data_IF_132414201022
#
_entry.id   IF_132414201022
#
_cell.length_a   1.000
_cell.length_b   1.000
_cell.length_c   1.000
_cell.angle_alpha   90.00
_cell.angle_beta   90.00
_cell.angle_gamma   90.00
#
_symmetry.space_group_name_H-M   'P 1'
#
loop_
_entity.id
_entity.type
_entity.pdbx_description
1 polymer ?
#
# COMPACT_ATOMS: atom_id res chain seq x y z
N UNK A 1 -8.85 -3.04 18.76
CA UNK A 1 -8.82 -3.42 17.64
C UNK A 1 -8.47 -4.87 17.40
N UNK A 2 -9.82 -5.48 16.98
CA UNK A 2 -9.67 -6.83 16.25
C UNK A 2 -9.17 -7.35 15.11
N UNK A 3 -8.17 -8.17 14.98
CA UNK A 3 -7.66 -8.81 13.78
C UNK A 3 -8.41 -10.27 13.58
N UNK A 4 -8.95 -9.98 12.65
CA UNK A 4 -9.69 -10.62 11.35
C UNK A 4 -8.71 -11.64 10.16
N UNK A 5 -9.06 -13.06 10.17
CA UNK A 5 -8.47 -13.51 9.39
C UNK A 5 -8.72 -14.06 8.23
N UNK A 6 -8.21 -13.87 6.59
CA UNK A 6 -8.76 -14.41 5.55
C UNK A 6 -8.17 -15.09 5.01
N UNK A 7 -8.62 -16.82 4.44
CA UNK A 7 -8.16 -17.23 3.51
C UNK A 7 -8.85 -17.33 2.26
N UNK A 8 -8.12 -16.95 1.02
CA UNK A 8 -8.58 -16.83 -0.19
C UNK A 8 -7.62 -17.61 -1.55
N UNK A 9 -8.00 -18.30 -2.52
CA UNK A 9 -7.44 -19.30 -3.25
C UNK A 9 -5.73 -19.73 -2.54
N UNK A 10 -5.45 -19.70 -1.21
CA UNK A 10 -4.56 -20.24 -0.72
C UNK A 10 -3.34 -19.46 -0.03
N UNK A 11 -4.14 -17.88 -0.04
CA UNK A 11 -2.99 -16.89 0.23
C UNK A 11 -4.02 -16.48 1.79
N UNK A 12 -3.07 -15.68 2.76
CA UNK A 12 -3.54 -15.09 3.90
C UNK A 12 -3.76 -13.37 3.93
N UNK A 13 -5.19 -13.08 4.20
CA UNK A 13 -5.32 -11.65 4.61
C UNK A 13 -5.84 -11.61 5.96
N UNK A 14 -5.26 -10.63 6.22
CA UNK A 14 -5.29 -9.99 7.90
C UNK A 14 -5.96 -8.55 7.52
N UNK A 15 -7.39 -8.40 8.33
CA UNK A 15 -7.78 -6.55 8.49
C UNK A 15 -7.76 -6.21 10.10
N UNK A 16 -7.60 -5.44 10.54
CA UNK A 16 -7.42 -4.92 11.52
C UNK A 16 -8.78 -3.94 11.63
N UNK A 17 -9.57 -4.25 12.37
CA UNK A 17 -10.90 -3.26 12.82
C UNK A 17 -11.04 -3.05 14.31
N UNK A 18 -11.50 -1.33 14.62
CA UNK A 18 -11.76 -0.70 15.49
C UNK A 18 -13.01 -1.59 16.25
N UNK A 19 -13.83 -1.81 15.01
CA UNK A 19 -15.33 -2.10 15.55
C UNK A 19 -15.09 -3.88 15.28
N UNK A 20 -16.26 -4.57 16.33
CA UNK A 20 -16.74 -6.06 16.28
C UNK A 20 -17.61 -6.03 14.75
N UNK A 21 -17.27 -6.84 14.09
CA UNK A 21 -17.88 -7.13 12.54
C UNK A 21 -18.51 -8.59 13.11
N UNK A 22 -19.75 -8.10 12.64
CA UNK A 22 -20.65 -9.87 12.32
C UNK A 22 -20.29 -11.03 11.48
N UNK A 23 -20.72 -11.95 11.82
CA UNK A 23 -20.79 -12.86 10.47
C UNK A 23 -20.86 -12.83 9.16
N UNK A 24 -22.10 -11.75 8.94
CA UNK A 24 -22.69 -11.40 7.96
C UNK A 24 -21.64 -10.73 7.10
N UNK A 25 -21.24 -9.59 7.96
CA UNK A 25 -19.82 -8.70 7.61
C UNK A 25 -18.64 -9.04 7.15
N UNK A 26 -18.59 -10.58 7.92
CA UNK A 26 -17.34 -11.36 7.77
C UNK A 26 -17.42 -11.97 5.87
N UNK A 27 -18.91 -12.24 6.08
CA UNK A 27 -18.61 -12.88 4.94
C UNK A 27 -18.59 -12.35 3.52
N UNK A 28 -18.85 -11.01 3.76
CA UNK A 28 -18.66 -9.67 2.68
C UNK A 28 -17.29 -9.72 2.23
N UNK A 29 -16.46 -9.46 3.46
CA UNK A 29 -15.24 -9.21 3.36
C UNK A 29 -14.59 -10.23 2.79
N UNK A 30 -14.61 -11.36 3.28
CA UNK A 30 -14.09 -12.82 2.08
C UNK A 30 -14.18 -12.60 1.03
N UNK A 31 -15.82 -12.29 0.64
CA UNK A 31 -15.69 -12.01 -1.01
C UNK A 31 -15.00 -11.56 -1.96
N UNK A 32 -14.83 -9.99 -1.46
CA UNK A 32 -13.62 -9.15 -1.66
C UNK A 32 -12.19 -9.07 -1.25
N UNK A 33 -11.87 -9.98 -0.65
CA UNK A 33 -10.85 -10.61 -0.82
C UNK A 33 -10.21 -11.65 -1.54
N UNK A 34 -11.43 -11.84 -1.89
CA UNK A 34 -10.74 -13.38 -3.23
C UNK A 34 -11.05 -12.50 -4.27
N UNK A 35 -11.25 -11.57 -4.62
CA UNK A 35 -10.97 -10.83 -5.72
C UNK A 35 -9.61 -9.45 -5.48
N UNK A 36 -9.35 -9.56 -4.30
CA UNK A 36 -7.85 -8.79 -4.71
C UNK A 36 -7.12 -9.41 -5.37
N UNK A 37 -5.82 -7.83 -5.85
CA UNK A 37 -4.58 -8.40 -6.55
C UNK A 37 -3.59 -9.56 -6.04
N UNK A 38 -3.16 -10.36 -6.51
CA UNK A 38 -2.17 -11.08 -5.87
C UNK A 38 -0.62 -11.38 -6.81
N UNK A 39 0.42 -11.46 -5.67
CA UNK A 39 1.39 -11.38 -6.16
C UNK A 39 1.81 -12.49 -7.37
N UNK A 40 1.26 -13.53 -7.53
CA UNK A 40 1.84 -14.54 -7.99
C UNK A 40 0.94 -15.05 -8.94
N UNK A 41 -0.98 -13.93 -9.51
CA UNK A 41 -1.52 -14.65 -10.64
C UNK A 41 -1.51 -13.36 -10.81
N UNK A 42 -0.37 -12.29 -11.02
CA UNK A 42 -0.80 -10.68 -11.38
C UNK A 42 -1.37 -10.19 -12.22
N UNK A 43 -1.56 -11.14 -13.36
CA UNK A 43 -2.93 -10.80 -14.55
C UNK A 43 -4.00 -10.87 -14.33
N UNK A 44 -4.47 -12.20 -14.07
CA UNK A 44 -5.64 -12.36 -14.05
C UNK A 44 -6.42 -12.10 -12.40
N UNK A 45 -5.70 -11.95 -11.67
CA UNK A 45 -6.02 -11.20 -10.07
C UNK A 45 -6.54 -9.65 -10.32
N UNK A 46 -5.25 -9.38 -11.25
CA UNK A 46 -6.10 -7.83 -11.08
C UNK A 46 -7.17 -7.28 -12.15
N UNK A 47 -7.03 -8.67 -12.98
CA UNK A 47 -8.71 -8.62 -14.08
C UNK A 47 -10.12 -8.88 -13.33
N UNK A 48 -9.70 -9.92 -12.33
CA UNK A 48 -10.61 -9.94 -12.11
C UNK A 48 -11.16 -9.12 -10.77
N UNK A 49 -10.01 -8.39 -9.95
CA UNK A 49 -10.25 -7.24 -9.25
C UNK A 49 -11.34 -5.68 -9.77
N UNK A 50 -10.82 -5.64 -11.02
CA UNK A 50 -11.55 -4.23 -11.78
C UNK A 50 -12.82 -4.90 -12.18
N UNK A 51 -13.18 -6.09 -12.52
CA UNK A 51 -14.07 -6.41 -12.63
C UNK A 51 -15.30 -7.10 -11.33
N UNK A 52 -14.84 -6.72 -10.48
CA UNK A 52 -15.63 -7.13 -9.39
C UNK A 52 -16.67 -5.67 -8.66
N UNK A 53 -17.71 -5.50 -9.17
CA UNK A 53 -18.39 -5.24 -8.58
C UNK A 53 -18.61 -5.07 -7.04
N UNK A 54 -18.28 -3.90 -5.74
CA UNK A 54 -19.02 -4.53 -4.81
C UNK A 54 -20.43 -3.94 -4.66
N UNK A 55 -20.89 -4.56 -5.03
CA UNK A 55 -22.63 -4.84 -4.72
C UNK A 55 -23.03 -4.47 -3.24
N UNK A 56 -24.24 -3.55 -3.19
CA UNK A 56 -25.11 -3.38 -1.94
C UNK A 56 -23.82 -3.13 -0.39
N UNK A 57 -22.79 -3.17 -0.25
CA UNK A 57 -21.62 -3.26 0.49
C UNK A 57 -21.42 -2.14 1.35
N UNK A 58 -22.01 -1.58 2.31
CA UNK A 58 -21.70 -0.72 2.99
C UNK A 58 -20.33 0.19 3.07
N UNK A 59 -20.08 1.26 2.92
CA UNK A 59 -18.71 2.10 2.57
C UNK A 59 -17.59 1.31 3.84
N UNK A 60 -18.45 1.69 5.14
CA UNK A 60 -16.81 1.12 5.50
C UNK A 60 -16.51 -0.28 6.00
N UNK A 61 -17.62 -1.06 5.45
CA UNK A 61 -16.98 -2.63 4.64
C UNK A 61 -15.68 -2.64 4.26
N UNK A 62 -15.97 -1.56 2.84
CA UNK A 62 -15.29 -1.30 1.55
C UNK A 62 -13.83 -0.58 2.20
N UNK A 63 -14.60 0.26 2.86
CA UNK A 63 -12.79 0.92 3.81
C UNK A 63 -11.83 0.23 4.74
N UNK A 64 -12.67 -0.80 5.63
CA UNK A 64 -11.68 -2.18 6.23
C UNK A 64 -11.17 -3.02 5.09
N UNK A 65 -11.90 -3.06 4.27
CA UNK A 65 -11.53 -4.35 3.99
C UNK A 65 -10.36 -3.77 2.39
N UNK A 66 -10.50 -2.43 2.18
CA UNK A 66 -9.17 -1.90 1.70
C UNK A 66 -7.84 -1.52 1.99
N UNK A 67 -7.89 -1.75 3.68
CA UNK A 67 -6.93 -1.82 4.36
C UNK A 67 -6.53 -3.02 4.39
N UNK A 68 -7.23 -3.63 4.55
CA UNK A 68 -6.28 -5.14 4.37
C UNK A 68 -4.62 -5.39 4.45
N UNK A 69 -4.25 -6.35 4.71
CA UNK A 69 -2.33 -6.63 4.56
C UNK A 69 -2.46 -8.27 4.20
N UNK A 70 -1.29 -8.36 3.05
CA UNK A 70 -0.97 -9.83 3.09
C UNK A 70 -0.32 -10.66 4.54
N UNK A 71 -0.12 -11.96 4.34
CA UNK A 71 1.23 -12.34 4.82
C UNK A 71 2.39 -11.81 4.83
N UNK A 72 2.88 -11.40 4.07
CA UNK A 72 4.21 -10.45 4.20
C UNK A 72 3.98 -9.25 4.86
N UNK A 73 2.69 -8.68 5.50
CA UNK A 73 2.63 -7.17 6.19
C UNK A 73 2.33 -6.32 4.88
N UNK A 74 2.17 -6.68 4.03
CA UNK A 74 1.85 -5.01 2.94
C UNK A 74 0.22 -4.89 2.98
N UNK A 75 0.38 -4.07 2.89
CA UNK A 75 -1.29 -3.12 2.65
C UNK A 75 -1.55 -3.58 1.18
N UNK A 76 -2.71 -3.95 0.73
CA UNK A 76 -3.62 -3.98 -0.74
C UNK A 76 -2.95 -3.45 -1.41
N UNK A 77 -3.21 -1.66 -1.00
CA UNK A 77 -2.65 -0.52 -2.43
C UNK A 77 -0.92 -0.73 -2.27
N UNK A 78 -0.76 -1.62 -1.35
CA UNK A 78 1.38 -1.60 -1.60
C UNK A 78 1.43 -2.62 -2.21
N UNK A 79 0.76 -3.72 -2.24
CA UNK A 79 1.06 -4.75 -3.15
C UNK A 79 0.71 -3.88 -4.52
N UNK A 80 -0.34 -3.12 -4.66
CA UNK A 80 -0.84 -2.72 -6.11
C UNK A 80 0.34 -2.17 -6.66
N UNK A 81 0.51 -1.24 -5.65
CA UNK A 81 1.65 -0.37 -5.89
C UNK A 81 3.23 -0.67 -6.44
N UNK A 82 3.60 -2.31 -5.59
CA UNK A 82 4.75 -2.49 -5.80
C UNK A 82 5.21 -3.48 -7.41
N UNK A 83 4.34 -4.11 -7.91
CA UNK A 83 3.56 -4.56 -8.68
C UNK A 83 3.19 -4.00 -10.16
N UNK A 84 3.34 -3.16 -9.72
CA UNK A 84 3.56 -1.83 -10.77
C UNK A 84 1.86 -1.95 -11.32
N UNK A 85 0.69 -2.48 -10.77
CA UNK A 85 -0.73 -2.85 -11.03
C UNK A 85 -1.01 -0.97 -12.59
N UNK A 86 -1.96 -1.39 -12.46
CA UNK A 86 -2.70 -0.27 -13.57
C UNK A 86 -3.08 1.21 -12.42
N UNK A 87 -3.42 2.44 -13.05
CA UNK A 87 -3.82 3.28 -12.17
C UNK A 87 -5.06 2.83 -11.56
N UNK A 88 -6.49 2.38 -12.78
CA UNK A 88 -7.52 1.69 -12.46
C UNK A 88 -7.55 1.20 -11.19
N UNK A 89 -6.62 0.01 -11.05
CA UNK A 89 -6.44 -1.17 -9.93
C UNK A 89 -6.13 -0.20 -8.30
N UNK A 90 -5.25 0.77 -8.51
CA UNK A 90 -4.69 1.30 -7.45
C UNK A 90 -6.18 2.59 -6.99
N UNK A 91 -6.36 3.36 -8.38
CA UNK A 91 -7.80 4.33 -8.17
C UNK A 91 -8.90 3.56 -7.32
N UNK A 92 -8.72 2.25 -7.99
CA UNK A 92 -10.18 1.62 -7.20
C UNK A 92 -10.15 1.21 -6.04
N UNK A 93 -8.76 0.68 -5.37
CA UNK A 93 -8.54 0.62 -3.68
C UNK A 93 -8.59 1.75 -3.26
N UNK A 94 -8.45 2.75 -3.44
CA UNK A 94 -8.63 4.10 -2.89
C UNK A 94 -10.37 4.58 -2.93
N UNK A 95 -10.82 4.50 -3.94
CA UNK A 95 -12.01 4.61 -4.09
C UNK A 95 -13.25 3.47 -2.84
N UNK A 96 -12.42 2.63 -3.06
CA UNK A 96 -12.57 1.84 -2.07
C UNK A 96 -12.32 2.30 -0.18
N UNK A 97 -11.82 3.10 -0.18
CA UNK A 97 -11.17 3.53 1.06
C UNK A 97 -9.99 2.61 1.72
N UNK A 98 -8.91 2.68 0.69
CA UNK A 98 -7.56 2.41 0.96
C UNK A 98 -6.71 3.74 1.58
N UNK A 99 -5.98 3.92 2.89
CA UNK A 99 -5.27 4.73 3.12
C UNK A 99 -4.01 4.94 2.46
N UNK A 100 -3.75 6.09 2.20
CA UNK A 100 -3.04 6.37 0.71
C UNK A 100 -1.22 6.25 2.13
N UNK A 101 -1.26 6.48 3.03
CA UNK A 101 -0.72 7.31 3.96
C UNK A 101 -0.21 5.96 4.98
N UNK A 102 -0.90 5.02 4.98
CA UNK A 102 -1.15 4.07 5.50
C UNK A 102 0.24 2.89 5.61
N UNK A 103 1.72 3.19 6.23
CA UNK A 103 2.53 2.28 6.59
C UNK A 103 2.10 0.29 6.24
N UNK A 104 2.85 -0.32 5.38
CA UNK A 104 2.93 -1.26 5.78
C UNK A 104 3.50 -2.12 7.42
N UNK A 105 3.12 -3.60 7.30
CA UNK A 105 3.77 -4.10 8.43
C UNK A 105 4.99 -5.02 8.12
N UNK A 106 5.32 -4.51 7.57
CA UNK A 106 6.77 -5.29 6.84
C UNK A 106 7.77 -4.71 7.35
N UNK A 107 8.02 -3.42 6.42
CA UNK A 107 8.76 -2.57 5.85
C UNK A 107 8.51 -1.30 6.54
N UNK A 108 7.67 -1.21 6.96
CA UNK A 108 7.13 0.08 7.16
C UNK A 108 7.13 1.01 6.22
N UNK A 109 6.87 0.78 5.04
CA UNK A 109 6.69 1.26 3.80
C UNK A 109 5.32 1.70 3.71
N UNK A 110 5.29 2.69 2.92
CA UNK A 110 4.10 3.70 2.52
C UNK A 110 4.16 2.92 1.01
N UNK A 111 2.34 3.14 0.49
CA UNK A 111 2.05 2.61 -0.64
C UNK A 111 2.99 3.60 -2.01
N UNK A 112 3.37 4.68 -1.62
CA UNK A 112 4.18 5.54 -2.48
C UNK A 112 5.49 5.11 -2.31
N UNK A 113 6.33 4.85 -1.78
CA UNK A 113 7.57 4.31 -1.80
C UNK A 113 7.60 2.90 -2.78
N UNK A 114 6.40 1.74 -2.22
CA UNK A 114 6.39 0.94 -3.09
C UNK A 114 6.26 1.46 -4.80
N UNK A 115 5.36 2.56 -5.30
CA UNK A 115 5.59 3.05 -6.25
C UNK A 115 6.61 3.42 -7.43
N UNK A 116 6.87 4.00 -6.26
CA UNK A 116 8.20 4.46 -6.68
C UNK A 116 9.58 3.45 -7.19
N UNK A 117 9.58 2.43 -6.73
CA UNK A 117 10.37 1.26 -6.79
C UNK A 117 9.28 0.10 -6.97
N UNK A 118 8.98 -0.26 -7.84
CA UNK A 118 7.92 -1.27 -8.47
C UNK A 118 8.69 -1.99 -9.40
N UNK A 119 7.93 -2.99 -10.02
CA UNK A 119 7.97 -3.86 -10.55
C UNK A 119 8.70 -3.33 -12.47
N UNK A 120 8.09 -2.55 -13.02
CA UNK A 120 8.08 -1.94 -13.79
C UNK A 120 8.78 -0.70 -13.85
N UNK A 121 9.10 0.31 -12.94
CA UNK A 121 10.41 1.04 -12.30
C UNK A 121 11.72 0.52 -12.14
N UNK A 122 11.96 -0.35 -11.54
CA UNK A 122 13.03 -1.48 -11.40
C UNK A 122 14.10 -1.11 -12.15
N UNK A 123 13.78 -1.48 -13.48
CA UNK A 123 14.90 -1.34 -14.67
C UNK A 123 14.65 -0.15 -15.44
N UNK A 124 14.06 0.45 -15.64
CA UNK A 124 14.13 1.79 -15.65
C UNK A 124 13.48 2.68 -15.12
N UNK A 125 14.56 3.49 -14.30
CA UNK A 125 14.10 4.23 -13.43
C UNK A 125 13.98 5.80 -13.87
N UNK A 126 13.75 6.06 -15.10
CA UNK A 126 12.67 7.17 -15.82
C UNK A 126 11.44 6.54 -16.24
N UNK A 127 10.93 5.52 -15.98
CA UNK A 127 9.56 4.79 -16.39
C UNK A 127 8.34 5.75 -16.37
N UNK A 128 8.25 6.92 -17.47
CA UNK A 128 6.66 6.93 -17.80
C UNK A 128 5.13 6.55 -17.03
N UNK A 129 5.37 5.06 -17.12
CA UNK A 129 4.62 4.37 -16.73
C UNK A 129 4.34 4.14 -15.32
N UNK A 130 4.87 3.70 -14.70
CA UNK A 130 5.26 3.98 -13.33
C UNK A 130 5.51 5.17 -12.54
N UNK A 131 5.82 6.30 -13.39
CA UNK A 131 5.41 7.68 -12.67
C UNK A 131 3.72 7.84 -12.50
N UNK A 132 3.43 7.57 -13.08
CA UNK A 132 1.42 7.57 -13.32
C UNK A 132 1.00 7.22 -12.26
N UNK A 133 1.13 6.07 -11.25
CA UNK A 133 0.72 5.22 -10.26
C UNK A 133 1.39 6.42 -9.21
N UNK A 134 2.59 7.03 -9.03
CA UNK A 134 2.92 7.97 -8.17
C UNK A 134 2.21 9.08 -8.20
N UNK A 135 2.24 9.86 -9.65
CA UNK A 135 0.69 10.86 -9.99
C UNK A 135 -0.60 10.25 -9.48
N UNK A 136 -1.04 9.07 -9.53
CA UNK A 136 -2.47 8.85 -9.00
C UNK A 136 -2.43 8.73 -7.30
N UNK A 137 -1.39 8.39 -6.64
CA UNK A 137 -0.99 8.63 -5.03
C UNK A 137 -1.23 10.06 -4.90
N UNK A 138 -0.42 11.09 -5.64
CA UNK A 138 -0.17 12.38 -5.10
C UNK A 138 -1.65 12.98 -5.35
N UNK A 139 -2.27 12.80 -6.50
CA UNK A 139 -3.60 13.34 -6.70
C UNK A 139 -4.38 13.12 -5.55
N UNK A 140 -4.87 11.79 -4.87
CA UNK A 140 -5.53 11.65 -4.14
C UNK A 140 -4.75 11.87 -2.73
N UNK A 141 -4.15 13.09 -2.61
CA UNK A 141 -3.68 13.20 -1.12
C UNK A 141 -2.85 12.84 -0.78
N UNK A 142 -1.88 11.86 -1.13
CA UNK A 142 -0.87 11.15 -0.75
C UNK A 142 0.38 12.03 -0.18
N UNK A 143 0.59 11.91 1.26
CA UNK A 143 1.51 13.19 1.72
C UNK A 143 3.23 12.93 1.51
N UNK A 144 4.08 13.53 1.18
CA UNK A 144 5.08 13.83 0.52
C UNK A 144 6.05 14.20 1.58
N UNK A 145 5.93 14.66 2.76
CA UNK A 145 6.89 14.89 3.97
C UNK A 145 7.15 13.45 5.52
N UNK A 146 5.70 12.39 5.10
CA UNK A 146 6.27 10.99 5.81
C UNK A 146 7.81 10.76 5.82
N UNK A 147 8.13 10.63 7.25
CA UNK A 147 9.09 9.91 7.15
C UNK A 147 8.85 8.40 7.70
N UNK A 148 8.82 7.63 6.47
CA UNK A 148 8.68 6.38 6.38
C UNK A 148 9.90 5.44 5.74
N UNK A 149 9.93 4.32 5.95
CA UNK A 149 10.99 3.36 5.47
C UNK A 149 12.63 4.10 5.62
N UNK A 150 13.36 3.03 6.13
CA UNK A 150 15.14 3.77 6.90
C UNK A 150 15.17 5.56 7.48
N UNK A 151 13.74 6.32 7.75
CA UNK A 151 13.55 7.53 8.43
C UNK A 151 13.84 8.68 7.21
N UNK A 152 13.55 8.25 6.05
CA UNK A 152 13.57 8.78 4.89
C UNK A 152 12.11 9.83 4.47
N UNK A 153 12.04 10.70 3.83
CA UNK A 153 10.86 11.65 3.02
C UNK A 153 11.07 10.71 1.89
N UNK A 154 10.17 10.61 1.01
CA UNK A 154 9.73 10.42 -0.03
C UNK A 154 10.42 10.85 -1.37
N UNK A 155 11.14 11.96 -1.40
CA UNK A 155 11.74 12.41 -1.87
C UNK A 155 13.27 12.48 -2.03
N UNK A 156 13.71 12.02 -0.89
CA UNK A 156 15.22 11.76 -0.38
C UNK A 156 14.95 10.19 -0.86
N UNK A 157 14.09 9.63 -0.21
CA UNK A 157 14.00 8.22 -0.97
C UNK A 157 14.31 7.91 -2.17
N UNK A 158 13.71 8.91 -3.32
CA UNK A 158 13.35 8.36 -5.06
C UNK A 158 14.97 9.10 -5.60
N UNK A 159 15.56 10.24 -4.84
CA UNK A 159 16.76 10.49 -4.94
C UNK A 159 18.15 9.51 -4.77
N UNK A 160 17.47 9.24 -3.72
CA UNK A 160 19.19 8.30 -3.04
C UNK A 160 18.71 6.77 -4.04
N UNK A 161 17.62 6.53 -4.20
CA UNK A 161 17.64 5.61 -5.23
C UNK A 161 18.12 5.58 -6.41
N UNK A 162 17.65 6.96 -6.95
CA UNK A 162 17.82 7.38 -8.67
C UNK A 162 16.88 7.26 -9.62
N UNK A 163 15.58 7.34 -8.47
CA UNK A 163 14.33 7.39 -9.60
C UNK A 163 13.90 9.01 -9.63
N UNK A 164 14.53 9.99 -10.97
CA UNK A 164 14.88 10.87 -11.02
C UNK A 164 13.21 11.74 -11.61
N UNK A 165 12.84 10.52 -12.53
CA UNK A 165 11.41 10.77 -12.67
C UNK A 165 10.29 11.09 -11.93
N UNK A 166 10.46 10.02 -10.71
CA UNK A 166 9.49 10.05 -9.09
C UNK A 166 10.26 11.45 -8.62
N UNK A 167 11.01 11.55 -8.54
CA UNK A 167 11.88 12.58 -7.47
C UNK A 167 11.33 13.99 -7.80
N UNK A 168 11.43 14.76 -9.32
CA UNK A 168 11.13 15.26 -9.86
C UNK A 168 9.33 15.37 -10.00
N UNK A 169 8.46 14.47 -10.08
CA UNK A 169 7.24 14.68 -9.57
C UNK A 169 6.83 15.02 -8.48
N UNK A 170 7.55 14.38 -7.72
CA UNK A 170 6.92 14.71 -5.95
C UNK A 170 7.93 15.94 -5.35
N UNK A 171 8.86 16.32 -5.99
CA UNK A 171 9.31 17.96 -5.77
C UNK A 171 8.80 18.45 -6.23
N UNK A 172 8.00 18.60 -7.59
CA UNK A 172 7.06 19.53 -7.98
C UNK A 172 5.56 19.83 -7.36
N UNK A 173 5.50 18.63 -6.81
CA UNK A 173 4.26 18.33 -6.01
C UNK A 173 4.05 19.40 -5.21
N UNK A 174 4.98 19.05 -4.30
CA UNK A 174 5.52 19.15 -2.73
C UNK A 174 5.82 20.84 -2.94
N UNK A 175 6.18 21.07 -3.74
CA UNK A 175 6.55 23.02 -4.24
C UNK A 175 5.46 23.69 -4.33
N UNK A 176 4.17 22.81 -4.88
CA UNK A 176 2.71 23.45 -4.78
C UNK A 176 1.86 24.09 -3.70
N UNK A 177 2.56 23.18 -2.19
CA UNK A 177 1.71 22.69 -0.81
C UNK A 177 2.75 23.61 -0.02
N UNK A 178 2.79 24.95 -0.05
CA UNK A 178 3.93 25.53 0.76
C UNK A 178 3.39 25.78 2.21
N UNK A 179 2.09 25.08 2.67
CA UNK A 179 1.88 24.74 3.98
C UNK A 179 1.93 23.58 4.55
N UNK A 180 2.61 23.90 5.81
CA UNK A 180 3.31 22.65 6.94
C UNK A 180 4.48 21.68 6.66
N UNK A 181 5.38 22.41 6.42
CA UNK A 181 6.49 20.79 6.49
C UNK A 181 7.01 20.45 7.34
N UNK A 182 6.41 20.53 8.31
CA UNK A 182 6.39 19.72 10.03
C UNK A 182 6.37 18.19 9.54
N UNK A 183 7.69 17.70 9.53
CA UNK A 183 8.34 16.32 9.20
C UNK A 183 7.22 15.26 10.03
N UNK A 184 6.87 14.47 9.69
CA UNK A 184 6.05 13.62 10.85
C UNK A 184 7.09 11.77 10.18
N UNK A 185 6.81 11.39 11.76
CA UNK A 185 7.59 10.33 11.47
C UNK A 185 6.30 9.25 11.10
N UNK A 186 6.86 8.04 10.48
CA UNK A 186 5.64 6.80 10.77
C UNK A 186 5.06 6.45 11.56
N UNK A 187 6.47 6.42 12.70
CA UNK A 187 5.60 5.84 13.78
C UNK A 187 4.41 6.85 14.79
N UNK A 188 4.53 8.37 14.47
CA UNK A 188 3.26 9.03 14.98
C UNK A 188 2.04 8.50 14.30
N UNK A 189 1.83 8.53 12.74
CA UNK A 189 1.07 7.88 11.99
C UNK A 189 0.70 6.91 13.11
N UNK A 190 1.45 5.52 12.70
CA UNK A 190 0.98 4.85 13.67
C UNK A 190 0.22 4.51 15.30
N UNK A 191 0.85 6.13 15.88
CA UNK A 191 0.40 6.10 17.31
C UNK A 191 -1.08 6.61 17.41
N UNK A 192 -1.41 7.37 16.39
CA UNK A 192 -2.90 7.59 15.92
C UNK A 192 -3.94 6.47 15.62
N UNK A 193 -3.30 5.64 15.44
CA UNK A 193 -4.27 4.23 14.73
C UNK A 193 -3.86 2.78 15.61
N UNK A 194 -2.87 2.81 16.60
CA UNK A 194 -2.63 1.33 17.40
C UNK A 194 -2.09 1.61 18.72
N UNK A 195 -2.97 1.66 19.36
CA UNK A 195 -2.56 1.15 20.98
C UNK A 195 -2.07 -0.08 20.94
N UNK A 196 -1.16 -0.58 20.38
CA UNK A 196 0.10 -1.52 20.74
C UNK A 196 -0.61 -3.47 21.03
N UNK A 197 -0.41 -3.74 19.88
CA UNK A 197 -0.20 -5.14 19.76
C UNK A 197 1.06 -5.25 19.87
N UNK A 198 2.19 -5.33 20.97
CA UNK A 198 3.63 -5.85 21.16
C UNK A 198 3.28 -7.16 20.49
N UNK A 199 3.23 -7.72 19.37
CA UNK A 199 3.55 -9.27 19.16
C UNK A 199 4.41 -9.00 17.89
N UNK A 200 5.18 -9.49 17.66
CA UNK A 200 6.64 -9.59 17.04
C UNK A 200 6.13 -10.97 15.93
N UNK A 201 4.54 -10.55 15.10
CA UNK A 201 4.22 -11.79 14.60
C UNK A 201 4.86 -11.91 13.33
N UNK A 202 5.86 -12.55 13.37
CA UNK A 202 6.88 -13.26 12.11
C UNK A 202 5.38 -13.82 11.16
N UNK A 203 5.29 -12.30 10.04
CA UNK A 203 3.77 -12.72 9.35
C UNK A 203 4.08 -13.82 8.64
N UNK A 204 5.43 -13.85 7.25
CA UNK A 204 6.19 -15.31 6.77
C UNK A 204 7.46 -15.12 6.89
N UNK A 205 8.49 -16.38 7.36
CA UNK A 205 9.54 -16.84 7.06
C UNK A 205 10.37 -16.25 5.73
N UNK A 206 9.97 -15.45 5.14
CA UNK A 206 10.22 -15.52 3.87
C UNK A 206 11.19 -13.87 3.26
N UNK A 207 12.63 -14.61 3.01
CA UNK A 207 13.32 -13.62 2.39
C UNK A 207 13.01 -13.12 1.74
N UNK A 208 13.44 -11.69 1.66
CA UNK A 208 13.09 -10.45 0.62
C UNK A 208 13.46 -11.33 -0.56
N UNK A 209 13.30 -11.54 -2.02
CA UNK A 209 13.34 -11.62 -3.26
C UNK A 209 14.05 -10.57 -3.42
N UNK A 210 14.49 -9.67 -2.82
CA UNK A 210 15.53 -8.78 -3.31
C UNK A 210 16.39 -8.49 -2.07
N UNK A 211 17.33 -9.50 -1.39
CA UNK A 211 18.60 -9.21 -0.95
C UNK A 211 19.27 -8.59 -2.31
N UNK A 212 19.25 -7.33 -2.23
CA UNK A 212 20.58 -6.14 -2.97
C UNK A 212 21.35 -7.34 -1.89
N UNK A 213 22.93 -7.20 -2.79
CA UNK A 213 23.84 -7.24 -1.91
C UNK A 213 23.92 -6.00 -2.58
N UNK A 214 23.89 -4.66 -1.50
CA UNK A 214 23.99 -3.69 -1.85
C UNK A 214 26.03 -3.63 -1.47
N UNK A 215 26.60 -4.09 -2.34
CA UNK A 215 28.13 -3.92 -1.96
C UNK A 215 28.46 -3.55 -3.41
N UNK A 216 28.86 -2.35 -4.04
CA UNK A 216 29.72 -1.66 -4.54
C UNK A 216 29.06 -0.97 -6.18
#
# INVERSE_FOLDING_TARGET
>A
MKRYKFNAEGYRYYIDSEIELSEQELCKIQKIISSFPHASKSRESIKQFLEFSPDETPKYILAITANAFDCCGNTMLGVACEYGYSVNAVQKLINMGANVDMPDHNMNKLALHWAINNKKSFRDKGSVEAVEVVRCLLKNGAKTDIRCYQNETLLEYAKSRGFTAAANLIESHSNKQPENKSKIGCSDLAFFFTNTTKEKETYCGFKPGFLLNDNF
#
